data_IF_803478859396
#
_entry.id   IF_803478859396
#
_cell.length_a   1.000
_cell.length_b   1.000
_cell.length_c   1.000
_cell.angle_alpha   90.00
_cell.angle_beta   90.00
_cell.angle_gamma   90.00
#
_symmetry.space_group_name_H-M   'P 1'
#
loop_
_entity.id
_entity.type
_entity.pdbx_description
1 polymer ?
#
# COMPACT_ATOMS: atom_id res chain seq x y z
N UNK A 1 12.43 -23.82 4.30
CA UNK A 1 12.54 -22.79 4.08
C UNK A 1 13.46 -22.32 4.45
N UNK A 2 15.10 -21.78 4.37
CA UNK A 2 15.90 -21.15 4.46
C UNK A 2 15.63 -19.73 5.21
N UNK A 3 16.17 -19.27 6.52
CA UNK A 3 15.45 -18.23 7.44
C UNK A 3 15.93 -16.92 6.26
N UNK A 4 16.90 -16.83 5.66
CA UNK A 4 16.90 -15.33 4.68
C UNK A 4 15.59 -15.19 3.73
N UNK A 5 15.86 -16.58 2.85
CA UNK A 5 14.65 -16.69 2.01
C UNK A 5 12.93 -16.28 2.59
N UNK A 6 12.60 -16.89 3.82
CA UNK A 6 11.30 -16.19 4.55
C UNK A 6 11.85 -14.94 4.73
N UNK A 7 13.14 -14.38 5.47
CA UNK A 7 12.82 -12.97 5.41
C UNK A 7 12.36 -11.97 4.42
N UNK A 8 13.30 -12.11 3.04
CA UNK A 8 13.03 -11.79 1.79
C UNK A 8 11.73 -11.76 1.35
N UNK A 9 11.00 -12.88 1.48
CA UNK A 9 9.63 -13.22 0.75
C UNK A 9 8.53 -12.59 1.64
N UNK A 10 8.70 -12.22 2.96
CA UNK A 10 7.85 -11.35 4.51
C UNK A 10 8.12 -10.01 3.99
N UNK A 11 9.30 -9.16 3.78
CA UNK A 11 9.26 -7.88 3.29
C UNK A 11 8.83 -7.83 1.77
N UNK A 12 9.10 -8.23 0.69
CA UNK A 12 8.58 -8.26 -0.29
C UNK A 12 7.03 -8.26 -0.39
N UNK A 13 6.07 -9.29 0.34
CA UNK A 13 4.89 -9.18 0.96
C UNK A 13 4.63 -8.00 1.56
N UNK A 14 5.36 -7.21 2.58
CA UNK A 14 4.56 -6.10 2.78
C UNK A 14 4.74 -5.31 1.81
N UNK A 15 5.84 -5.14 1.40
CA UNK A 15 5.84 -3.90 0.21
C UNK A 15 4.71 -4.15 -0.81
N UNK A 16 4.56 -5.34 -1.59
CA UNK A 16 3.46 -5.62 -2.24
C UNK A 16 2.21 -4.93 -1.19
N UNK A 17 1.75 -5.86 -0.33
CA UNK A 17 0.41 -5.07 0.34
C UNK A 17 0.52 -3.56 0.51
N UNK A 18 1.72 -3.09 1.03
CA UNK A 18 1.58 -1.50 0.78
C UNK A 18 1.36 -0.69 -0.39
N UNK A 19 1.97 -1.76 -1.62
CA UNK A 19 1.78 -0.85 -2.88
C UNK A 19 0.37 -1.10 -3.77
N UNK A 20 -0.55 -2.38 -3.13
CA UNK A 20 -1.67 -3.26 -3.96
C UNK A 20 -2.65 -2.27 -3.40
N UNK A 21 -2.50 -2.37 -2.14
CA UNK A 21 -3.71 -2.01 -0.91
C UNK A 21 -4.94 -3.48 -0.64
N UNK A 22 -4.10 -4.41 -1.38
CA UNK A 22 -4.76 -5.64 -0.65
C UNK A 22 -3.90 -6.07 0.42
N UNK A 23 -4.39 -5.50 1.99
CA UNK A 23 -3.97 -5.71 3.10
C UNK A 23 -3.76 -7.50 3.33
N UNK A 24 -5.00 -8.17 3.18
CA UNK A 24 -5.06 -9.66 3.44
C UNK A 24 -4.35 -10.52 2.82
N UNK A 25 -3.95 -9.94 1.72
CA UNK A 25 -3.47 -10.92 0.40
C UNK A 25 -2.26 -11.52 0.97
N UNK A 26 -2.28 -12.70 0.79
CA UNK A 26 -0.35 -13.69 0.94
C UNK A 26 0.21 -14.17 -0.27
N UNK A 27 1.59 -13.38 -0.27
CA UNK A 27 2.62 -13.99 -1.23
C UNK A 27 1.71 -13.96 -2.68
N UNK A 28 1.49 -13.19 -3.38
CA UNK A 28 0.44 -12.90 -4.74
C UNK A 28 1.53 -13.30 -5.92
N UNK A 29 3.11 -13.45 -5.83
CA UNK A 29 4.05 -13.30 -6.07
C UNK A 29 4.55 -14.92 -6.71
N UNK A 30 3.58 -15.85 -6.56
CA UNK A 30 3.41 -17.30 -7.01
C UNK A 30 2.67 -17.79 -8.31
N UNK A 31 2.84 -16.85 -9.20
CA UNK A 31 2.77 -16.70 -10.67
C UNK A 31 1.55 -17.25 -11.12
N UNK A 32 1.08 -17.97 -10.10
CA UNK A 32 -0.87 -18.02 -10.78
C UNK A 32 -1.18 -17.47 -10.34
N UNK A 33 -2.02 -16.65 -11.38
CA UNK A 33 -3.34 -15.70 -11.25
C UNK A 33 -4.09 -16.15 -12.49
N UNK A 34 -5.53 -16.01 -12.08
CA UNK A 34 -7.15 -15.97 -12.49
C UNK A 34 -7.69 -14.73 -12.89
N UNK A 35 -7.91 -14.30 -13.64
CA UNK A 35 -8.62 -13.18 -13.46
C UNK A 35 -9.82 -13.15 -14.79
N UNK A 36 -11.52 -12.78 -13.91
CA UNK A 36 -12.57 -12.67 -14.42
C UNK A 36 -12.37 -11.40 -15.92
N UNK A 37 -13.16 -12.64 -16.70
CA UNK A 37 -12.59 -11.41 -18.37
C UNK A 37 -13.70 -10.44 -18.44
N UNK A 38 -14.53 -10.28 -17.56
CA UNK A 38 -15.02 -8.46 -17.23
C UNK A 38 -14.37 -7.81 -16.85
N UNK A 39 -13.54 -8.10 -15.38
CA UNK A 39 -12.66 -7.21 -15.60
C UNK A 39 -11.30 -7.06 -15.85
N UNK A 40 -10.59 -7.97 -16.54
CA UNK A 40 -9.10 -8.17 -17.45
C UNK A 40 -9.49 -7.05 -18.65
N UNK A 41 -10.77 -6.70 -18.87
CA UNK A 41 -11.59 -5.74 -20.00
C UNK A 41 -11.24 -4.10 -19.46
N UNK A 42 -11.12 -4.09 -18.43
CA UNK A 42 -10.86 -2.71 -17.78
C UNK A 42 -9.57 -2.49 -17.22
N UNK A 43 -8.89 -3.18 -17.33
CA UNK A 43 -7.42 -3.42 -16.93
C UNK A 43 -6.47 -2.72 -18.19
N UNK A 44 -5.92 -1.61 -18.29
CA UNK A 44 -4.95 -1.12 -19.08
C UNK A 44 -3.39 -2.11 -19.21
N UNK A 45 -3.73 -2.91 -20.08
CA UNK A 45 -2.64 -4.22 -20.19
C UNK A 45 -1.62 -3.45 -21.05
N UNK A 46 -1.28 -2.36 -21.67
CA UNK A 46 -0.37 -1.44 -22.55
C UNK A 46 0.40 -1.28 -21.25
N UNK A 47 -0.05 -0.74 -20.23
CA UNK A 47 0.55 0.10 -18.49
C UNK A 47 1.63 -0.94 -17.72
N UNK A 48 0.93 -2.15 -17.89
CA UNK A 48 1.21 -3.32 -16.72
C UNK A 48 2.93 -3.35 -17.06
N UNK A 49 3.88 -3.24 -16.06
CA UNK A 49 4.78 -3.54 -15.87
C UNK A 49 5.15 -5.41 -16.43
N UNK A 50 6.57 -5.74 -17.18
CA UNK A 50 6.81 -6.32 -16.99
C UNK A 50 7.70 -7.22 -16.50
N UNK A 51 7.97 -8.48 -16.45
CA UNK A 51 8.58 -9.65 -15.81
C UNK A 51 8.53 -9.40 -14.12
N UNK A 52 9.23 -9.33 -13.34
CA UNK A 52 9.00 -9.90 -11.66
C UNK A 52 7.88 -9.00 -10.93
N UNK A 53 7.69 -7.62 -11.32
CA UNK A 53 6.73 -6.64 -11.13
C UNK A 53 5.36 -6.36 -11.50
N UNK A 54 4.99 -7.21 -12.46
CA UNK A 54 3.70 -7.43 -13.30
C UNK A 54 2.49 -8.11 -12.40
N UNK A 55 2.73 -8.94 -11.27
CA UNK A 55 2.20 -9.50 -10.39
C UNK A 55 1.23 -7.85 -9.07
N UNK A 56 2.32 -7.40 -8.77
CA UNK A 56 2.26 -6.33 -7.67
C UNK A 56 1.41 -5.27 -8.40
N UNK A 57 2.31 -4.77 -9.99
CA UNK A 57 1.07 -4.19 -10.92
C UNK A 57 0.08 -4.15 -11.35
N UNK A 58 -0.12 -5.53 -11.47
CA UNK A 58 -1.83 -5.42 -11.73
C UNK A 58 -2.67 -5.41 -10.39
N UNK A 59 -1.98 -6.39 -9.18
CA UNK A 59 -3.08 -6.15 -8.21
C UNK A 59 -3.33 -4.35 -7.58
N UNK A 60 -2.38 -3.59 -8.14
CA UNK A 60 -2.41 -1.95 -8.05
C UNK A 60 -3.34 -2.01 -8.69
N UNK A 61 -3.49 -1.88 -9.91
CA UNK A 61 -4.57 -1.59 -11.05
C UNK A 61 -6.09 -2.12 -10.77
N UNK A 62 -5.90 -3.61 -10.19
CA UNK A 62 -7.35 -4.06 -10.13
C UNK A 62 -7.93 -3.52 -8.41
N UNK A 63 -7.36 -3.12 -7.66
CA UNK A 63 -7.71 -1.81 -6.07
C UNK A 63 -8.13 -0.70 -6.82
N UNK A 64 -7.36 -0.02 -7.91
CA UNK A 64 -8.13 1.49 -8.70
C UNK A 64 -9.41 0.78 -9.36
N UNK A 65 -9.52 -0.20 -9.06
CA UNK A 65 -10.84 -0.58 -10.28
C UNK A 65 -11.71 -1.05 -9.12
N UNK A 66 -11.43 -1.46 -7.74
CA UNK A 66 -12.01 -1.97 -6.64
C UNK A 66 -12.83 -3.30 -7.07
N UNK A 67 -11.70 -4.32 -7.74
CA UNK A 67 -11.94 -5.51 -8.25
C UNK A 67 -11.60 -6.18 -6.56
N UNK A 68 -12.30 -7.28 -6.26
CA UNK A 68 -12.05 -8.46 -5.20
C UNK A 68 -10.84 -9.62 -5.85
N UNK A 69 -9.83 -9.65 -5.26
CA UNK A 69 -8.86 -10.50 -5.30
C UNK A 69 -9.01 -11.31 -4.14
N UNK A 70 -9.05 -12.81 -4.18
CA UNK A 70 -8.99 -13.70 -2.81
C UNK A 70 -7.54 -14.64 -3.20
N UNK A 71 -7.04 -14.79 -2.13
CA UNK A 71 -6.06 -16.03 -2.29
C UNK A 71 -6.21 -17.42 -2.56
N UNK A 72 -5.86 -18.56 -2.94
CA UNK A 72 -6.26 -19.55 -3.21
C UNK A 72 -5.31 -20.54 -2.58
N UNK A 73 -5.46 -21.14 -1.20
CA UNK A 73 -4.61 -21.63 -0.46
C UNK A 73 -3.34 -23.06 -1.28
N UNK A 74 -2.58 -22.65 -2.00
CA UNK A 74 -1.84 -23.76 -2.63
C UNK A 74 -0.24 -24.65 -2.36
N UNK A 75 -0.52 -25.85 -2.35
CA UNK A 75 0.85 -26.48 -1.63
C UNK A 75 1.65 -26.16 -2.60
N UNK A 76 3.06 -25.03 -2.30
CA UNK A 76 4.22 -25.25 -2.75
C UNK A 76 5.00 -26.67 -3.07
N UNK A 77 5.18 -27.00 -4.27
CA UNK A 77 5.98 -27.91 -3.95
C UNK A 77 7.81 -27.39 -4.58
N UNK A 78 8.41 -27.04 -3.31
CA UNK A 78 9.64 -26.43 -3.54
C UNK A 78 10.57 -27.81 -3.67
N UNK A 79 11.14 -27.83 -5.03
CA UNK A 79 12.38 -28.60 -6.01
C UNK A 79 13.75 -27.68 -5.64
N UNK A 80 14.71 -28.40 -6.08
CA UNK A 80 15.78 -27.58 -6.12
C UNK A 80 15.87 -26.41 -7.33
N UNK A 81 15.07 -25.76 -7.50
CA UNK A 81 14.96 -24.60 -8.09
C UNK A 81 15.75 -23.46 -7.45
N UNK A 82 17.20 -23.24 -8.64
CA UNK A 82 17.78 -21.89 -8.49
C UNK A 82 16.77 -20.32 -8.75
N UNK A 83 16.08 -19.62 -7.59
CA UNK A 83 15.79 -18.24 -8.12
C UNK A 83 16.58 -17.58 -8.85
N UNK A 84 16.08 -17.60 -10.06
CA UNK A 84 16.79 -16.46 -11.47
C UNK A 84 16.74 -15.05 -10.79
N UNK A 85 15.83 -14.82 -10.04
CA UNK A 85 15.67 -13.58 -9.42
C UNK A 85 17.08 -13.21 -8.77
N UNK A 86 17.60 -12.24 -8.97
CA UNK A 86 18.81 -11.40 -8.54
C UNK A 86 18.74 -10.15 -7.46
N UNK A 87 17.90 -10.49 -6.87
CA UNK A 87 17.67 -9.18 -5.19
C UNK A 87 18.02 -8.42 -5.27
N UNK A 88 19.65 -8.65 -5.15
CA UNK A 88 20.46 -7.11 -4.75
C UNK A 88 20.42 -6.22 -6.24
N UNK A 89 20.59 -6.53 -7.57
CA UNK A 89 19.77 -5.66 -8.93
C UNK A 89 18.58 -5.06 -9.05
N UNK A 90 17.73 -5.42 -7.74
CA UNK A 90 16.06 -5.24 -8.89
C UNK A 90 15.58 -4.68 -7.54
N UNK A 91 16.17 -4.63 -6.10
CA UNK A 91 15.39 -4.12 -5.00
C UNK A 91 15.42 -2.84 -5.02
N UNK A 92 16.22 -1.69 -5.75
CA UNK A 92 16.23 -0.19 -6.20
C UNK A 92 15.03 0.32 -6.75
N UNK A 93 15.01 -0.64 -7.92
CA UNK A 93 14.01 -0.72 -8.86
C UNK A 93 12.45 -0.96 -8.58
N UNK A 94 12.50 -2.12 -7.67
CA UNK A 94 11.27 -2.49 -6.74
C UNK A 94 10.69 -1.34 -6.34
N UNK A 95 11.49 -0.51 -5.05
CA UNK A 95 11.00 -0.06 -4.14
C UNK A 95 10.69 1.74 -5.04
N UNK A 96 11.22 2.19 -5.94
CA UNK A 96 10.87 2.90 -6.78
C UNK A 96 9.36 2.78 -7.32
N UNK A 97 9.25 1.41 -7.68
CA UNK A 97 7.63 1.41 -8.29
C UNK A 97 6.90 1.15 -7.35
N UNK A 98 7.01 0.12 -5.62
CA UNK A 98 6.09 0.35 -5.00
C UNK A 98 5.77 1.46 -4.11
N UNK A 99 6.42 2.62 -3.98
CA UNK A 99 6.20 4.17 -3.73
C UNK A 99 5.59 4.93 -4.82
N UNK A 100 5.78 4.55 -6.03
CA UNK A 100 5.05 5.01 -7.25
C UNK A 100 3.41 4.47 -6.94
N UNK A 101 3.23 3.63 -6.62
CA UNK A 101 1.86 2.63 -7.16
C UNK A 101 1.51 3.31 -5.75
N UNK A 102 2.39 3.15 -4.84
CA UNK A 102 1.36 3.25 -3.39
C UNK A 102 0.90 5.06 -3.65
N UNK A 103 1.60 6.13 -4.07
CA UNK A 103 1.67 7.58 -4.18
C UNK A 103 0.25 7.67 -5.21
N UNK A 104 0.18 6.72 -6.22
CA UNK A 104 -0.85 7.29 -7.74
C UNK A 104 -2.13 6.34 -7.10
N UNK A 105 -2.13 5.34 -5.98
CA UNK A 105 -3.04 4.61 -5.25
C UNK A 105 -3.89 5.53 -4.15
N UNK A 106 -2.65 6.31 -3.15
CA UNK A 106 -3.34 7.11 -2.06
C UNK A 106 -4.04 8.25 -3.03
N UNK A 107 -3.83 9.14 -4.30
CA UNK A 107 -3.88 9.96 -5.09
C UNK A 107 -5.58 9.85 -5.53
N UNK A 108 -5.44 8.38 -6.20
CA UNK A 108 -6.85 8.30 -7.10
C UNK A 108 -8.03 7.68 -5.97
N UNK A 109 -7.58 6.66 -4.77
CA UNK A 109 -8.52 6.53 -4.41
C UNK A 109 -9.09 7.24 -3.39
N UNK A 110 -8.15 8.45 -2.40
CA UNK A 110 -8.51 9.01 -1.54
C UNK A 110 -8.95 10.72 -2.07
N UNK A 111 -8.22 11.30 -3.12
CA UNK A 111 -8.48 12.50 -3.46
C UNK A 111 -9.57 12.64 -5.12
N UNK A 112 -9.04 11.50 -6.11
CA UNK A 112 -9.92 11.74 -7.13
C UNK A 112 -11.19 10.86 -7.01
N UNK A 113 -10.99 9.83 -6.48
CA UNK A 113 -12.22 9.00 -6.31
C UNK A 113 -13.37 9.08 -5.26
N UNK A 114 -13.01 8.78 -3.77
CA UNK A 114 -13.85 9.21 -3.26
C UNK A 114 -13.37 9.66 -1.69
N UNK A 115 -13.42 11.22 -1.34
CA UNK A 115 -13.23 11.87 -0.25
C UNK A 115 -13.54 11.49 0.48
N UNK A 116 -12.60 10.92 1.57
CA UNK A 116 -12.94 10.87 3.19
C UNK A 116 -12.01 11.34 4.20
N UNK A 117 -12.66 11.03 5.30
CA UNK A 117 -11.71 11.35 6.71
C UNK A 117 -10.57 11.30 6.31
N UNK A 118 -10.03 9.99 6.18
CA UNK A 118 -8.42 9.61 5.39
C UNK A 118 -7.58 10.89 4.83
N UNK A 119 -8.55 11.04 3.79
CA UNK A 119 -8.00 12.04 2.72
C UNK A 119 -7.27 13.37 3.49
N UNK A 120 -8.09 13.76 4.76
CA UNK A 120 -7.14 14.94 5.41
C UNK A 120 -6.16 14.29 6.74
N UNK A 121 -6.72 13.33 7.37
CA UNK A 121 -6.09 12.50 8.28
C UNK A 121 -4.34 12.53 8.04
N UNK A 122 -4.17 11.48 6.64
CA UNK A 122 -2.95 12.08 5.94
C UNK A 122 -2.12 12.87 5.96
N UNK A 123 -2.61 13.71 5.33
CA UNK A 123 -1.93 15.26 5.08
C UNK A 123 -1.78 16.04 6.18
N UNK A 124 -2.70 16.44 7.15
CA UNK A 124 -2.69 17.00 8.71
C UNK A 124 -1.79 15.87 9.58
N UNK A 125 -1.62 15.03 9.69
CA UNK A 125 -0.91 14.19 10.60
C UNK A 125 0.56 13.81 9.87
N UNK A 126 0.73 14.16 8.61
CA UNK A 126 2.20 14.12 8.40
C UNK A 126 2.73 15.58 8.35
N UNK A 127 1.89 16.44 8.15
CA UNK A 127 2.31 17.94 8.66
C UNK A 127 2.31 18.29 10.32
N UNK A 128 1.96 17.62 11.15
CA UNK A 128 2.24 17.77 12.73
C UNK A 128 3.09 16.81 13.15
N UNK A 129 2.92 16.07 12.56
CA UNK A 129 4.88 14.78 12.15
C UNK A 129 6.15 15.61 12.13
N UNK A 130 6.06 16.17 10.63
CA UNK A 130 7.08 17.18 10.29
C UNK A 130 7.39 17.99 11.16
N UNK A 131 6.66 18.65 11.56
CA UNK A 131 6.42 20.42 11.96
C UNK A 131 6.82 19.66 13.47
N UNK A 132 6.40 18.56 14.02
CA UNK A 132 6.81 18.57 15.35
C UNK A 132 8.45 18.08 15.55
N UNK A 133 8.58 17.05 14.49
CA UNK A 133 10.24 16.44 14.37
C UNK A 133 11.08 17.81 14.50
N UNK A 134 10.61 18.72 13.00
CA UNK A 134 11.72 19.78 12.69
C UNK A 134 11.79 20.62 14.30
N UNK A 135 10.75 20.96 15.28
CA UNK A 135 10.86 21.59 15.77
C UNK A 135 11.48 21.12 17.25
N UNK A 136 11.16 19.95 17.18
CA UNK A 136 11.91 19.06 18.52
C UNK A 136 13.57 18.77 18.18
N UNK A 137 13.85 18.65 17.53
CA UNK A 137 15.21 18.37 16.31
C UNK A 137 15.78 19.67 16.65
N UNK A 138 15.50 20.82 16.17
CA UNK A 138 16.09 22.00 16.57
C UNK A 138 16.36 22.49 18.04
N UNK A 139 14.97 22.68 18.61
CA UNK A 139 15.53 22.79 19.84
C UNK A 139 16.32 22.09 20.94
N UNK A 140 16.32 20.65 20.70
CA UNK A 140 17.17 19.42 20.92
C UNK A 140 18.98 19.90 20.93
N UNK A 141 19.13 20.31 19.48
CA UNK A 141 20.52 20.87 18.86
C UNK A 141 20.75 21.85 19.74
N UNK A 142 20.12 23.18 19.73
CA UNK A 142 20.08 24.41 20.49
C UNK A 142 20.29 23.89 21.96
N UNK A 143 19.55 23.13 22.41
CA UNK A 143 19.95 23.30 23.98
C UNK A 143 21.38 22.43 24.35
N UNK A 144 21.79 21.34 23.11
CA UNK A 144 23.25 21.00 23.92
C UNK A 144 23.72 21.73 23.55
N UNK A 145 23.84 23.10 22.54
CA UNK A 145 25.23 23.77 22.21
C UNK A 145 25.14 25.04 23.13
N UNK A 146 24.21 25.25 23.83
CA UNK A 146 23.78 26.60 24.61
C UNK A 146 24.20 25.88 26.35
N UNK A 147 23.58 24.44 26.53
CA UNK A 147 23.72 24.09 28.12
C UNK A 147 22.16 24.28 28.64
N UNK A 148 21.70 25.08 28.29
CA UNK A 148 20.43 25.27 28.41
C UNK A 148 19.31 24.13 28.85
N UNK A 149 18.55 23.87 29.00
CA UNK A 149 17.44 22.90 29.47
C UNK A 149 16.15 23.27 29.02
N UNK A 150 15.63 22.96 27.85
CA UNK A 150 14.07 23.17 27.37
C UNK A 150 13.17 23.68 28.04
N UNK A 151 12.27 24.19 28.14
CA UNK A 151 11.38 24.43 28.73
C UNK A 151 9.93 23.35 28.50
N UNK A 152 9.63 22.78 29.40
CA UNK A 152 7.81 22.36 29.49
C UNK A 152 7.07 22.10 28.53
N UNK A 153 7.11 23.71 27.68
CA UNK A 153 6.23 24.20 27.07
C UNK A 153 6.68 23.75 25.80
N UNK A 154 8.11 23.65 25.89
CA UNK A 154 8.84 24.20 24.46
C UNK A 154 9.09 22.52 24.37
N UNK A 155 9.05 21.10 24.85
CA UNK A 155 8.66 20.39 24.80
C UNK A 155 7.38 19.32 24.31
N UNK A 156 6.54 19.87 25.06
CA UNK A 156 5.13 19.56 24.83
C UNK A 156 4.45 20.49 23.24
N UNK A 157 5.09 22.03 22.78
CA UNK A 157 5.15 22.02 21.25
C UNK A 157 5.62 20.86 20.12
N UNK A 158 6.97 20.50 20.67
CA UNK A 158 7.53 19.05 19.87
C UNK A 158 6.42 17.97 19.86
N UNK A 159 6.18 17.30 21.33
CA UNK A 159 5.96 15.87 21.25
C UNK A 159 4.28 15.89 21.07
N UNK A 160 3.55 16.86 21.09
CA UNK A 160 1.47 16.78 20.85
C UNK A 160 1.44 16.54 19.56
N UNK A 161 2.01 17.88 18.66
CA UNK A 161 2.06 17.73 17.29
C UNK A 161 2.45 15.87 16.62
N UNK A 162 3.83 15.60 17.30
CA UNK A 162 4.49 14.19 16.99
C UNK A 162 3.49 13.49 17.13
N UNK A 163 2.93 13.27 18.64
CA UNK A 163 1.76 12.31 18.90
C UNK A 163 0.68 12.20 18.13
N UNK A 164 -0.25 13.51 17.99
CA UNK A 164 -1.36 13.74 17.20
C UNK A 164 -1.20 12.93 15.89
N UNK A 165 0.35 13.59 14.92
CA UNK A 165 0.24 12.73 13.87
C UNK A 165 0.52 11.71 13.63
N UNK A 166 1.07 10.92 14.65
CA UNK A 166 1.13 9.73 14.36
C UNK A 166 -0.10 8.48 14.48
N UNK A 167 -0.56 9.27 15.74
CA UNK A 167 -2.44 9.09 15.26
C UNK A 167 -3.33 9.08 14.34
N UNK A 168 -3.22 10.27 13.71
CA UNK A 168 -4.01 10.26 12.66
C UNK A 168 -3.51 9.56 10.85
N UNK A 169 -1.85 9.37 11.22
CA UNK A 169 -1.34 8.42 10.24
C UNK A 169 -1.91 6.75 10.60
N UNK A 170 -1.69 6.57 11.57
CA UNK A 170 -2.67 5.24 12.10
C UNK A 170 -3.86 5.12 11.70
N UNK A 171 -4.74 5.70 12.22
CA UNK A 171 -6.47 6.33 11.35
C UNK A 171 -6.44 5.95 10.47
N UNK A 172 -5.64 6.52 9.37
CA UNK A 172 -5.35 6.94 7.60
C UNK A 172 -5.28 5.34 7.31
N UNK A 173 -4.45 4.84 8.14
CA UNK A 173 -3.94 2.95 7.74
C UNK A 173 -5.05 2.40 8.04
N UNK A 174 -5.59 2.35 9.35
CA UNK A 174 -6.79 1.41 9.59
C UNK A 174 -8.00 1.92 8.50
N UNK A 175 -8.32 3.22 8.17
CA UNK A 175 -9.17 2.94 6.78
C UNK A 175 -9.07 2.38 5.45
N UNK A 176 -7.69 2.39 5.23
CA UNK A 176 -7.18 2.27 4.49
C UNK A 176 -6.99 0.64 4.57
N UNK A 177 -6.64 0.07 5.47
CA UNK A 177 -6.89 -1.62 5.65
C UNK A 177 -8.29 -1.83 5.26
N UNK A 178 -8.93 -0.99 5.95
CA UNK A 178 -10.37 -1.77 6.16
C UNK A 178 -11.10 -1.12 5.03
N UNK A 179 -10.96 -0.74 4.06
CA UNK A 179 -11.35 -0.27 2.68
C UNK A 179 -10.92 -1.12 1.24
N UNK A 180 -10.27 -2.60 2.01
CA UNK A 180 -10.24 -3.73 1.05
C UNK A 180 -11.19 -3.64 -0.24
N UNK A 181 -11.69 -3.92 -1.11
CA UNK A 181 -13.32 -4.33 -1.49
C UNK A 181 -13.51 -5.65 -1.44
N UNK A 182 -14.71 -6.02 -1.20
CA UNK A 182 -15.28 -7.03 -0.39
C UNK A 182 -16.30 -7.59 -1.67
N UNK A 183 -16.69 -6.60 -1.92
CA UNK A 183 -17.77 -6.85 -3.26
C UNK A 183 -17.51 -6.66 -4.36
N UNK A 184 -17.89 -7.85 -5.56
CA UNK A 184 -17.28 -8.09 -6.92
C UNK A 184 -18.03 -7.08 -7.72
N UNK A 185 -17.44 -6.37 -8.38
CA UNK A 185 -18.49 -4.95 -9.06
C UNK A 185 -19.10 -5.87 -10.55
N UNK A 186 -18.47 -6.59 -11.15
CA UNK A 186 -18.27 -6.86 -11.94
C UNK A 186 -20.24 -7.73 -12.06
N UNK A 187 -20.46 -8.12 -11.16
CA UNK A 187 -21.49 -9.59 -10.64
C UNK A 187 -22.97 -8.56 -11.14
N UNK A 188 -22.71 -7.00 -10.63
CA UNK A 188 -23.94 -5.89 -10.77
C UNK A 188 -24.30 -5.56 -12.64
N UNK A 189 -23.09 -5.59 -12.77
CA UNK A 189 -23.44 -5.56 -14.40
C UNK A 189 -24.16 -6.67 -15.13
N UNK A 190 -23.94 -7.46 -14.81
CA UNK A 190 -24.42 -9.10 -15.39
C UNK A 190 -26.01 -8.82 -15.10
N UNK A 191 -26.66 -8.59 -13.74
CA UNK A 191 -28.07 -8.43 -13.43
C UNK A 191 -28.86 -7.48 -14.65
N UNK A 192 -28.18 -6.17 -14.23
CA UNK A 192 -29.00 -5.12 -15.58
C UNK A 192 -29.06 -6.03 -16.85
N UNK A 193 -28.45 -6.17 -17.77
CA UNK A 193 -28.17 -7.16 -18.68
C UNK A 193 -29.58 -8.10 -18.62
N UNK A 194 -29.27 -9.26 -18.26
CA UNK A 194 -30.53 -10.20 -17.59
C UNK A 194 -31.93 -9.52 -17.52
N UNK A 195 -32.42 -8.52 -16.60
CA UNK A 195 -33.84 -7.77 -16.96
C UNK A 195 -33.59 -7.21 -18.14
N UNK A 196 -32.95 -6.61 -18.82
CA UNK A 196 -33.75 -5.57 -20.32
C UNK A 196 -33.57 -6.57 -21.18
N UNK A 197 -33.49 -8.02 -21.28
CA UNK A 197 -33.62 -8.71 -22.15
C UNK A 197 -35.00 -10.08 -22.13
N UNK A 198 -35.62 -9.42 -20.95
CA UNK A 198 -36.86 -10.35 -20.73
C UNK A 198 -38.21 -9.80 -20.66
N UNK A 199 -38.53 -8.84 -22.02
CA UNK A 199 -39.40 -8.30 -22.58
C UNK A 199 -39.86 -8.91 -23.72
#
# INVERSE_FOLDING_TARGET
MPRIRLFGNAVLSFMTKFSSGYWDLFDPTNGYTAIHRDVAKHLPLDKISRRYFFETDILFRLNTLRAVVVDIPMHAKYGDEVSNLKVSKVVGEFFVKHVRNFGKRIFYNYYLRDMSLASIELPVGLTLLLSGSVFGISHWISSIYTGIPNSAGTVMLSALPIILGIQLILAFLGQDIASVPRRPFHLAKTKVKSKAGAV
#
